data_IF_234741643575
#
_entry.id   IF_234741643575
#
_cell.length_a   1.000
_cell.length_b   1.000
_cell.length_c   1.000
_cell.angle_alpha   90.00
_cell.angle_beta   90.00
_cell.angle_gamma   90.00
#
_symmetry.space_group_name_H-M   'P 1'
#
loop_
_entity.id
_entity.type
_entity.pdbx_description
1 polymer ?
#
# COMPACT_ATOMS: atom_id res chain seq x y z
N UNK A 1 -11.67 8.18 -19.76
CA UNK A 1 -10.78 7.37 -18.98
C UNK A 1 -9.79 7.61 -17.48
N UNK A 2 -10.62 8.30 -16.86
CA UNK A 2 -9.85 9.11 -15.84
C UNK A 2 -10.39 8.55 -14.28
N UNK A 3 -11.57 8.33 -14.38
CA UNK A 3 -12.72 7.79 -13.39
C UNK A 3 -12.15 6.46 -12.89
N UNK A 4 -12.16 5.83 -13.99
CA UNK A 4 -11.33 4.26 -14.07
C UNK A 4 -9.90 3.84 -13.03
N UNK A 5 -9.05 5.14 -13.30
CA UNK A 5 -8.24 5.31 -12.62
C UNK A 5 -8.64 5.09 -11.24
N UNK A 6 -9.34 6.57 -10.85
CA UNK A 6 -9.75 6.55 -9.64
C UNK A 6 -10.12 5.51 -8.52
N UNK A 7 -10.65 4.48 -9.12
CA UNK A 7 -11.78 3.25 -8.73
C UNK A 7 -11.15 2.21 -8.22
N UNK A 8 -9.94 1.77 -9.39
CA UNK A 8 -8.10 0.96 -8.93
C UNK A 8 -7.42 1.57 -8.15
N UNK A 9 -6.90 2.90 -7.87
CA UNK A 9 -6.69 3.69 -7.04
C UNK A 9 -7.43 3.36 -5.44
N UNK A 10 -8.70 3.66 -5.30
CA UNK A 10 -9.41 3.40 -4.33
C UNK A 10 -8.94 1.54 -3.39
N UNK A 11 -9.29 0.80 -4.68
CA UNK A 11 -9.41 -0.33 -4.19
C UNK A 11 -7.88 -1.02 -3.95
N UNK A 12 -6.51 -0.26 -4.48
CA UNK A 12 -5.32 -0.42 -3.73
C UNK A 12 -4.99 0.28 -2.74
N UNK A 13 -5.70 1.37 -2.38
CA UNK A 13 -5.75 1.90 -1.37
C UNK A 13 -6.02 0.93 0.12
N UNK A 14 -7.78 0.52 -0.26
CA UNK A 14 -8.15 -0.13 0.79
C UNK A 14 -7.39 -1.44 0.77
N UNK A 15 -6.46 -1.95 -0.12
CA UNK A 15 -5.51 -3.52 -0.04
C UNK A 15 -4.02 -2.96 1.21
N UNK A 16 -3.36 -1.48 1.10
CA UNK A 16 -2.71 -0.98 1.97
C UNK A 16 -3.20 -0.60 3.23
N UNK A 17 -4.31 -0.64 3.62
CA UNK A 17 -4.78 -0.28 5.09
C UNK A 17 -5.15 -1.92 5.79
N UNK A 18 -5.62 -3.13 4.86
CA UNK A 18 -5.37 -4.05 5.65
C UNK A 18 -3.79 -4.49 5.76
N UNK A 19 -2.87 -4.26 4.91
CA UNK A 19 -1.77 -4.92 5.18
C UNK A 19 -1.11 -4.00 6.38
N UNK A 20 -1.55 -2.83 6.57
CA UNK A 20 -1.25 -2.31 7.86
C UNK A 20 -1.98 -2.51 8.92
N UNK A 21 -3.04 -2.95 9.23
CA UNK A 21 -3.78 -3.31 9.97
C UNK A 21 -3.31 -4.90 10.48
N UNK A 22 -2.91 -6.12 9.75
CA UNK A 22 -2.38 -7.15 9.94
C UNK A 22 -0.82 -7.11 10.47
N UNK A 23 0.29 -5.87 9.48
CA UNK A 23 1.31 -5.92 10.20
C UNK A 23 0.98 -5.60 11.81
N UNK A 24 0.41 -4.74 11.92
CA UNK A 24 0.31 -3.97 13.58
C UNK A 24 -0.27 -5.38 14.29
N UNK A 25 -0.70 -6.12 14.15
CA UNK A 25 -1.24 -7.36 14.92
C UNK A 25 -0.51 -8.02 14.89
N UNK A 26 0.43 -8.99 13.72
CA UNK A 26 1.94 -9.21 14.16
C UNK A 26 2.76 -8.74 15.04
N UNK A 27 3.10 -7.29 15.17
CA UNK A 27 4.16 -6.68 15.89
C UNK A 27 2.68 -6.60 17.35
N UNK A 28 2.34 -6.87 17.33
CA UNK A 28 1.46 -6.76 19.34
C UNK A 28 1.19 -8.30 19.87
N UNK A 29 1.79 -9.54 18.55
CA UNK A 29 2.08 -10.55 18.98
C UNK A 29 3.09 -10.82 19.03
N UNK A 30 3.53 -11.47 20.63
CA UNK A 30 4.91 -11.68 20.98
C UNK A 30 5.04 -13.15 20.78
N UNK A 31 4.06 -14.16 20.11
CA UNK A 31 4.13 -15.13 19.84
C UNK A 31 4.21 -15.31 18.78
N UNK A 32 4.00 -14.52 17.74
CA UNK A 32 4.08 -14.50 16.13
C UNK A 32 5.61 -15.19 15.98
N UNK A 33 5.40 -16.18 15.31
CA UNK A 33 6.67 -16.86 14.86
C UNK A 33 7.53 -16.39 13.53
N UNK A 34 8.24 -16.62 13.43
CA UNK A 34 9.48 -15.84 12.30
C UNK A 34 8.72 -16.11 10.51
N UNK A 35 7.89 -17.09 10.63
CA UNK A 35 6.89 -17.15 9.01
C UNK A 35 5.78 -16.21 8.76
N UNK A 36 5.41 -16.07 9.86
CA UNK A 36 3.79 -14.97 10.06
C UNK A 36 4.62 -13.71 10.46
N UNK A 37 6.22 -13.15 10.49
CA UNK A 37 6.62 -11.86 10.96
C UNK A 37 7.10 -11.91 9.32
N UNK A 38 7.68 -12.77 8.74
CA UNK A 38 7.97 -12.84 6.96
C UNK A 38 7.05 -12.74 6.50
N UNK A 39 5.86 -12.69 5.86
CA UNK A 39 4.72 -13.26 5.49
C UNK A 39 4.26 -11.31 5.32
N UNK A 40 4.46 -10.89 6.93
CA UNK A 40 3.39 -9.53 7.00
C UNK A 40 4.73 -8.44 6.69
N UNK A 41 5.81 -9.02 6.40
CA UNK A 41 6.88 -8.18 6.37
C UNK A 41 7.14 -7.76 4.72
N UNK A 42 6.75 -8.75 3.96
CA UNK A 42 6.20 -9.20 2.60
C UNK A 42 5.30 -8.49 2.10
N UNK A 43 4.30 -8.33 2.33
CA UNK A 43 3.16 -7.66 1.94
C UNK A 43 2.90 -6.40 2.09
N UNK A 44 3.89 -6.00 3.58
CA UNK A 44 3.91 -4.46 3.77
C UNK A 44 5.05 -3.64 2.61
N UNK A 45 5.88 -4.12 2.20
CA UNK A 45 7.33 -3.89 1.65
C UNK A 45 6.38 -3.82 0.26
N UNK A 46 4.96 -4.58 -0.39
CA UNK A 46 4.26 -5.03 -1.60
C UNK A 46 3.77 -3.62 -1.35
N UNK A 47 3.11 -3.46 -0.33
CA UNK A 47 2.55 -2.35 -0.44
C UNK A 47 2.93 -1.19 -0.29
N UNK A 48 3.92 -0.96 0.53
CA UNK A 48 4.91 0.53 0.39
C UNK A 48 5.48 0.92 -1.07
N UNK A 49 5.56 -0.34 -2.16
CA UNK A 49 5.95 0.05 -3.67
C UNK A 49 5.03 0.47 -4.10
N UNK A 50 3.41 -0.06 -4.09
CA UNK A 50 2.37 0.24 -4.64
C UNK A 50 2.38 1.79 -5.02
N UNK A 51 2.07 2.28 -2.80
CA UNK A 51 2.10 3.60 -2.79
C UNK A 51 3.23 4.69 -3.34
N UNK A 52 4.33 3.84 -3.66
CA UNK A 52 5.30 4.98 -4.58
C UNK A 52 5.35 5.28 -5.61
N UNK A 53 4.49 3.99 -6.38
CA UNK A 53 4.09 4.33 -7.67
C UNK A 53 2.81 5.32 -8.04
N UNK A 54 1.98 5.49 -6.73
CA UNK A 54 0.96 5.95 -7.10
C UNK A 54 1.42 7.52 -6.66
N UNK A 55 2.40 7.67 -5.72
CA UNK A 55 3.02 8.88 -5.62
C UNK A 55 3.39 9.58 -6.87
N UNK A 56 4.45 8.54 -7.22
CA UNK A 56 5.31 9.12 -8.91
C UNK A 56 4.66 9.69 -10.00
N UNK A 57 3.03 9.06 -10.00
CA UNK A 57 2.47 9.10 -11.09
C UNK A 57 1.52 10.27 -10.96
N UNK A 58 1.02 10.58 -9.87
CA UNK A 58 0.27 11.95 -9.51
C UNK A 58 1.29 12.68 -9.27
N UNK A 59 3.10 12.53 -8.91
CA UNK A 59 3.54 13.66 -9.11
C UNK A 59 4.28 14.39 -10.28
N UNK A 60 3.80 13.33 -11.31
CA UNK A 60 3.80 13.90 -13.23
C UNK A 60 2.56 13.69 -13.70
N UNK A 61 1.58 14.87 -12.70
CA UNK A 61 0.68 14.90 -12.63
C UNK A 61 0.38 16.38 -12.39
N UNK A 62 1.38 16.95 -12.29
CA UNK A 62 1.34 18.65 -12.28
C UNK A 62 0.55 19.45 -13.46
N UNK A 63 -0.34 19.99 -13.79
CA UNK A 63 -1.29 20.81 -14.41
C UNK A 63 -0.15 21.62 -14.88
N UNK A 64 0.38 21.44 -16.34
CA UNK A 64 0.78 23.02 -16.56
C UNK A 64 0.24 23.71 -17.06
N UNK A 65 0.26 24.77 -16.24
CA UNK A 65 -0.71 25.50 -16.24
C UNK A 65 0.65 26.83 -16.93
N UNK A 66 -0.20 27.19 -18.29
CA UNK A 66 0.36 27.96 -19.15
C UNK A 66 -0.38 29.62 -18.68
#
# INVERSE_FOLDING_TARGET
>A
MRLLADDIEAAQLDSGEQVLMGARALLDDPKAGERAVRFGLTRAAESLADVLRIAVSRGGRIPAER
#
